data_IF_326577073769
#
_entry.id   IF_326577073769
#
_cell.length_a   1.000
_cell.length_b   1.000
_cell.length_c   1.000
_cell.angle_alpha   90.00
_cell.angle_beta   90.00
_cell.angle_gamma   90.00
#
_symmetry.space_group_name_H-M   'P 1'
#
loop_
_entity.id
_entity.type
_entity.pdbx_description
1 polymer ?
#
# COMPACT_ATOMS: atom_id res chain seq x y z
N UNK A 1 -3.90 2.64 5.67
CA UNK A 1 -4.10 3.24 4.13
C UNK A 1 -5.19 2.65 3.47
N UNK A 2 -4.94 1.20 3.13
CA UNK A 2 -5.44 -0.04 2.96
C UNK A 2 -5.51 0.23 1.21
N UNK A 3 -5.24 0.68 0.77
CA UNK A 3 -5.33 1.35 -1.08
C UNK A 3 -3.12 2.07 -1.34
N UNK A 4 -2.44 1.66 -0.66
CA UNK A 4 -1.32 1.75 -1.07
C UNK A 4 -0.88 1.27 -2.18
N UNK A 5 -0.47 2.37 -3.47
CA UNK A 5 -0.30 1.63 -5.00
C UNK A 5 0.33 2.61 -5.62
N UNK A 6 0.95 2.75 -7.00
CA UNK A 6 1.80 3.46 -7.18
C UNK A 6 0.89 4.34 -7.66
N UNK A 7 -0.11 4.65 -8.32
CA UNK A 7 -1.33 5.29 -8.67
C UNK A 7 -1.74 6.47 -7.60
N UNK A 8 -1.35 5.93 -6.25
CA UNK A 8 -1.57 6.74 -5.10
C UNK A 8 -0.80 7.32 -4.50
N UNK A 9 0.76 7.08 -5.18
CA UNK A 9 1.58 8.20 -5.08
C UNK A 9 2.40 9.29 -5.71
N UNK A 10 1.64 10.19 -5.09
CA UNK A 10 2.19 11.04 -5.88
C UNK A 10 4.00 11.70 -5.58
N UNK A 11 4.51 12.41 -6.95
CA UNK A 11 5.58 12.90 -7.03
C UNK A 11 5.47 14.45 -7.24
N UNK A 12 6.07 15.05 -6.08
CA UNK A 12 6.05 16.57 -6.13
C UNK A 12 7.63 16.80 -6.78
N UNK A 13 7.48 18.34 -6.58
CA UNK A 13 9.07 19.29 -7.09
C UNK A 13 9.74 18.48 -6.04
N UNK A 14 11.26 18.19 -6.56
CA UNK A 14 12.08 18.02 -5.20
C UNK A 14 12.45 17.03 -4.94
N UNK A 15 12.14 15.13 -5.75
CA UNK A 15 11.87 14.05 -5.32
C UNK A 15 11.30 13.75 -4.04
N UNK A 16 10.09 14.68 -3.69
CA UNK A 16 9.38 14.37 -2.63
C UNK A 16 7.99 13.42 -3.22
N UNK A 17 7.82 12.55 -2.00
CA UNK A 17 6.45 11.58 -2.63
C UNK A 17 5.38 11.37 -1.58
N UNK A 18 4.34 11.32 -1.85
CA UNK A 18 3.25 12.43 -1.39
C UNK A 18 2.08 11.07 -1.39
N UNK A 19 1.65 10.47 -0.72
CA UNK A 19 0.07 9.66 -0.28
C UNK A 19 -0.86 10.08 -0.95
N UNK A 20 -1.75 9.68 -1.62
CA UNK A 20 -3.00 10.59 -1.89
C UNK A 20 -4.10 9.34 -1.59
N UNK A 21 -5.63 9.77 -1.94
CA UNK A 21 -6.87 8.71 -1.38
C UNK A 21 -7.06 8.17 0.00
N UNK A 22 -7.36 9.01 0.81
CA UNK A 22 -7.41 8.14 1.61
C UNK A 22 -8.79 8.56 1.92
N UNK A 23 -9.81 7.64 0.90
CA UNK A 23 -11.03 7.50 1.25
C UNK A 23 -11.61 6.11 1.60
N UNK A 24 -10.23 5.40 1.91
CA UNK A 24 -11.12 4.11 2.59
C UNK A 24 -9.94 4.13 4.15
N UNK A 25 -9.31 4.96 3.94
CA UNK A 25 -8.28 4.49 5.10
C UNK A 25 -9.60 4.15 6.93
N UNK A 26 -8.69 3.81 7.85
CA UNK A 26 -9.74 3.11 9.19
C UNK A 26 -10.34 4.40 9.99
N UNK A 27 -10.83 5.28 9.32
CA UNK A 27 -12.32 6.25 9.78
C UNK A 27 -13.27 6.24 9.65
N UNK A 28 -13.59 5.07 8.59
CA UNK A 28 -14.86 4.34 8.16
C UNK A 28 -15.28 3.38 8.85
N UNK A 29 -14.63 2.42 8.47
CA UNK A 29 -15.05 1.03 9.18
C UNK A 29 -14.10 -0.19 8.78
N UNK A 30 -13.62 -0.84 10.30
CA UNK A 30 -12.46 -1.64 10.33
C UNK A 30 -12.79 -2.86 9.76
N UNK A 31 -14.22 -3.61 9.39
CA UNK A 31 -14.98 -4.37 9.22
C UNK A 31 -14.91 -5.29 7.43
N UNK A 32 -14.99 -3.89 7.02
CA UNK A 32 -15.46 -3.96 5.16
C UNK A 32 -13.03 -4.57 4.66
N UNK A 33 -13.31 -5.21 3.84
CA UNK A 33 -11.99 -5.54 2.94
C UNK A 33 -12.04 -4.81 1.45
N UNK A 34 -11.36 -3.98 1.46
CA UNK A 34 -11.54 -2.94 0.40
C UNK A 34 -10.02 -2.60 0.33
N UNK A 35 -9.61 -1.72 -0.99
CA UNK A 35 -8.45 -1.60 -1.58
C UNK A 35 -8.60 -2.43 -3.43
N UNK A 36 -7.35 -2.16 -3.95
CA UNK A 36 -6.52 -2.80 -5.13
C UNK A 36 -6.16 -4.27 -4.94
N UNK A 37 -6.85 -5.28 -5.79
CA UNK A 37 -6.58 -6.18 -5.55
C UNK A 37 -5.10 -7.09 -5.35
N UNK A 38 -4.20 -6.45 -6.36
CA UNK A 38 -3.03 -6.61 -6.73
C UNK A 38 -1.97 -6.13 -5.70
N UNK A 39 -2.49 -5.38 -5.28
CA UNK A 39 -1.63 -4.68 -4.21
C UNK A 39 -2.01 -5.39 -2.29
N UNK A 40 -3.37 -6.04 -2.71
CA UNK A 40 -3.62 -6.74 -1.25
C UNK A 40 -2.89 -7.93 -0.70
N UNK A 41 -2.44 -8.10 0.26
CA UNK A 41 -1.50 -9.04 1.54
C UNK A 41 -2.20 -10.34 1.53
N UNK A 42 -1.15 -11.47 1.47
CA UNK A 42 -1.85 -12.91 1.01
C UNK A 42 -2.57 -12.97 1.97
N UNK A 43 -2.80 -12.75 3.56
CA UNK A 43 -3.83 -13.19 4.13
C UNK A 43 -5.29 -12.13 4.34
N UNK A 44 -5.15 -11.09 3.58
CA UNK A 44 -6.53 -10.11 2.65
C UNK A 44 -7.51 -11.12 2.00
N UNK A 45 -6.25 -11.51 1.03
CA UNK A 45 -6.62 -12.56 -0.35
C UNK A 45 -6.99 -13.56 0.38
N UNK A 46 -6.80 -14.49 1.35
CA UNK A 46 -7.02 -15.89 1.83
C UNK A 46 -8.15 -15.51 2.99
N UNK A 47 -8.82 -14.15 3.43
CA UNK A 47 -9.44 -13.71 4.75
C UNK A 47 -9.49 -14.33 5.46
N UNK A 48 -7.86 -14.29 5.74
CA UNK A 48 -7.36 -14.59 7.31
C UNK A 48 -6.65 -13.54 8.19
N UNK A 49 -7.10 -12.34 7.96
CA UNK A 49 -6.82 -11.51 8.65
C UNK A 49 -7.88 -11.39 10.04
N UNK A 50 -7.06 -10.26 10.84
CA UNK A 50 -8.18 -10.22 12.19
C UNK A 50 -8.39 -8.36 11.82
N UNK A 51 -9.61 -8.38 11.41
CA UNK A 51 -10.09 -7.03 11.77
C UNK A 51 -10.01 -6.38 12.92
N UNK A 52 -10.36 -6.57 13.94
CA UNK A 52 -10.50 -6.21 15.40
C UNK A 52 -9.08 -6.05 15.78
N UNK A 53 -7.84 -6.18 15.23
CA UNK A 53 -6.42 -6.13 15.47
C UNK A 53 -6.05 -4.77 14.52
N UNK A 54 -5.98 -3.36 15.05
CA UNK A 54 -5.46 -2.61 14.42
C UNK A 54 -3.79 -2.53 13.80
N UNK A 55 -2.90 -3.57 14.08
CA UNK A 55 -1.95 -4.06 13.82
C UNK A 55 -1.65 -4.73 12.21
N UNK A 56 -2.75 -5.36 12.12
CA UNK A 56 -3.22 -6.30 11.16
C UNK A 56 -3.32 -5.43 9.82
N UNK A 57 -3.35 -4.36 9.68
CA UNK A 57 -3.97 -3.16 8.82
C UNK A 57 -2.89 -2.22 8.74
N UNK A 58 -1.60 -2.41 9.45
CA UNK A 58 -0.62 -1.81 9.30
C UNK A 58 0.15 -2.44 8.84
N UNK A 59 0.18 -3.83 8.81
CA UNK A 59 0.75 -4.69 8.18
C UNK A 59 0.81 -4.60 6.45
N UNK A 60 -0.60 -5.39 6.42
CA UNK A 60 -1.27 -4.94 5.38
C UNK A 60 -0.62 -3.66 4.09
N UNK A 61 -0.65 -2.62 5.14
CA UNK A 61 -0.38 -1.09 4.04
C UNK A 61 1.40 -1.18 4.15
N UNK A 62 2.14 -2.06 4.59
CA UNK A 62 3.41 -2.55 4.83
C UNK A 62 3.85 -3.41 3.58
N UNK A 63 3.14 -4.49 3.61
CA UNK A 63 3.19 -5.50 2.39
C UNK A 63 2.82 -4.31 0.83
N UNK A 64 1.90 -3.68 1.26
CA UNK A 64 1.11 -2.59 -0.34
C UNK A 64 2.43 -2.05 -0.45
N UNK A 65 3.18 -1.34 0.56
CA UNK A 65 4.12 -0.80 0.40
C UNK A 65 5.46 -1.08 -0.17
N UNK A 66 5.75 -2.89 -0.12
CA UNK A 66 6.81 -3.33 -0.74
C UNK A 66 6.66 -3.48 -1.74
N UNK A 67 5.52 -3.92 -2.40
CA UNK A 67 5.53 -3.81 -3.94
C UNK A 67 5.43 -2.29 -4.92
N UNK A 68 5.15 -1.36 -4.14
CA UNK A 68 5.45 0.02 -4.48
C UNK A 68 7.37 0.33 -4.81
N UNK A 69 7.68 0.04 -4.02
CA UNK A 69 9.33 0.03 -3.41
C UNK A 69 9.79 -0.88 -4.18
N UNK A 70 9.24 -2.04 -4.48
CA UNK A 70 9.72 -3.44 -6.16
C UNK A 70 9.48 -2.69 -6.92
N UNK A 71 8.59 -2.23 -7.63
CA UNK A 71 8.28 -1.00 -8.85
C UNK A 71 9.15 -0.30 -9.00
N UNK A 72 9.55 0.43 -8.16
CA UNK A 72 10.53 1.46 -7.82
C UNK A 72 11.91 1.29 -8.67
N UNK A 73 12.49 0.30 -7.89
CA UNK A 73 13.28 -0.52 -7.50
C UNK A 73 13.76 -0.92 -9.15
N UNK A 74 12.47 -1.64 -9.49
CA UNK A 74 12.39 -2.34 -11.03
C UNK A 74 13.12 -1.55 -12.40
N UNK A 75 12.59 -0.35 -11.75
CA UNK A 75 12.94 0.78 -12.87
C UNK A 75 14.19 1.61 -12.95
N UNK A 76 14.67 1.48 -11.80
CA UNK A 76 16.40 2.18 -11.61
C UNK A 76 17.05 1.25 -12.48
N UNK A 77 17.59 2.38 -13.13
CA UNK A 77 18.60 2.07 -14.10
C UNK A 77 20.01 2.31 -13.17
N UNK A 78 21.10 1.31 -12.81
CA UNK A 78 22.18 1.65 -12.23
C UNK A 78 23.17 2.32 -13.35
N UNK A 79 23.17 3.61 -13.07
CA UNK A 79 24.36 4.81 -13.91
C UNK A 79 25.74 4.23 -13.51
N UNK A 80 26.43 3.81 -13.89
CA UNK A 80 27.64 3.00 -13.88
C UNK A 80 28.33 1.27 -13.96
N UNK A 81 27.50 0.77 -14.70
CA UNK A 81 27.99 -0.61 -15.08
C UNK A 81 28.50 -0.38 -16.20
#
# INVERSE_FOLDING_TARGET
HRDIKSTNVLVKNEQECVLCDFGIAIRLDPSLTVGTARYMAPEVLESRVNLEDLESFKQMDVYSMALVLWEMASRCEVVGG
#
